data_IF_603434198759
#
_entry.id   IF_603434198759
#
_cell.length_a   1.000
_cell.length_b   1.000
_cell.length_c   1.000
_cell.angle_alpha   90.00
_cell.angle_beta   90.00
_cell.angle_gamma   90.00
#
_symmetry.space_group_name_H-M   'P 1'
#
loop_
_entity.id
_entity.type
_entity.pdbx_description
1 polymer ?
#
# COMPACT_ATOMS: atom_id res chain seq x y z
N UNK A 1 2.56 -8.77 -25.18
CA UNK A 1 3.00 -8.60 -23.99
C UNK A 1 4.93 -8.38 -23.56
N UNK A 2 5.33 -8.36 -24.54
CA UNK A 2 6.85 -7.97 -24.19
C UNK A 2 7.21 -5.89 -24.47
N UNK A 3 6.01 -5.62 -24.68
CA UNK A 3 5.84 -4.29 -24.60
C UNK A 3 6.12 -3.39 -23.02
N UNK A 4 5.13 -3.94 -22.76
CA UNK A 4 4.77 -3.45 -21.42
C UNK A 4 6.03 -3.52 -20.07
N UNK A 5 6.24 -5.03 -20.53
CA UNK A 5 7.37 -5.81 -19.56
C UNK A 5 8.57 -4.91 -19.58
N UNK A 6 8.83 -4.65 -20.79
CA UNK A 6 10.67 -3.50 -20.39
C UNK A 6 9.97 -2.32 -20.37
N UNK A 7 8.86 -1.41 -20.20
CA UNK A 7 8.84 -0.79 -19.19
C UNK A 7 8.28 -0.37 -18.02
N UNK A 8 8.06 -1.60 -17.57
CA UNK A 8 8.26 -2.04 -16.12
C UNK A 8 9.40 -2.44 -15.60
N UNK A 9 10.37 -3.10 -16.15
CA UNK A 9 11.45 -3.89 -16.08
C UNK A 9 12.36 -1.73 -16.31
N UNK A 10 12.15 -1.23 -16.57
CA UNK A 10 12.83 0.01 -17.11
C UNK A 10 12.23 0.85 -15.81
N UNK A 11 11.35 1.21 -15.16
CA UNK A 11 10.37 1.92 -14.41
C UNK A 11 11.39 1.54 -12.93
N UNK A 12 11.12 -0.01 -12.86
CA UNK A 12 12.02 -0.57 -12.08
C UNK A 12 13.24 -0.22 -11.83
N UNK A 13 14.43 -0.22 -12.76
CA UNK A 13 16.12 0.31 -12.80
C UNK A 13 15.48 1.41 -12.40
N UNK A 14 15.16 2.46 -12.99
CA UNK A 14 15.13 3.88 -12.98
C UNK A 14 14.79 4.33 -11.37
N UNK A 15 13.48 3.94 -10.64
CA UNK A 15 13.23 3.83 -9.88
C UNK A 15 14.21 3.61 -8.63
N UNK A 16 15.15 2.08 -8.80
CA UNK A 16 15.95 1.85 -8.10
C UNK A 16 17.39 2.61 -8.13
N UNK A 17 17.70 2.85 -9.41
CA UNK A 17 18.84 4.35 -8.94
C UNK A 17 18.29 5.47 -8.33
N UNK A 18 17.29 5.88 -8.68
CA UNK A 18 17.02 7.20 -8.16
C UNK A 18 16.54 7.40 -6.41
N UNK A 19 16.32 6.16 -6.09
CA UNK A 19 15.83 5.90 -4.73
C UNK A 19 17.21 6.16 -3.54
N UNK A 20 18.27 6.17 -4.14
CA UNK A 20 19.09 6.96 -3.54
C UNK A 20 18.99 8.49 -3.13
N UNK A 21 18.30 9.28 -4.06
CA UNK A 21 17.16 10.69 -3.74
C UNK A 21 15.86 10.21 -3.53
N UNK A 22 15.33 9.58 -3.70
CA UNK A 22 13.81 9.84 -3.83
C UNK A 22 13.64 9.20 -2.28
N UNK A 23 14.20 8.27 -1.85
CA UNK A 23 14.15 7.83 -0.32
C UNK A 23 14.46 9.23 0.45
N UNK A 24 15.55 9.43 0.67
CA UNK A 24 16.11 10.29 1.96
C UNK A 24 15.30 11.60 1.48
N UNK A 25 14.43 12.30 0.40
CA UNK A 25 13.41 13.28 -0.11
C UNK A 25 12.65 12.99 1.10
N UNK A 26 11.98 11.90 0.76
CA UNK A 26 10.64 11.09 1.33
C UNK A 26 10.66 11.23 2.80
N UNK A 27 12.22 11.22 3.40
CA UNK A 27 12.59 10.84 4.76
C UNK A 27 12.96 12.32 5.77
N UNK A 28 13.10 12.85 4.72
CA UNK A 28 13.34 14.88 5.39
C UNK A 28 11.85 15.28 4.85
N UNK A 29 10.61 15.17 4.18
CA UNK A 29 10.00 16.00 4.24
C UNK A 29 8.70 14.70 5.82
N UNK A 30 8.85 13.79 5.77
CA UNK A 30 8.38 13.26 6.83
C UNK A 30 8.84 14.03 8.15
N UNK A 31 10.01 14.47 8.38
CA UNK A 31 10.98 14.67 9.38
C UNK A 31 10.80 16.19 9.38
N UNK A 32 10.68 16.90 8.60
CA UNK A 32 10.27 18.15 8.34
C UNK A 32 8.57 18.84 8.99
N UNK A 33 7.86 17.74 8.19
CA UNK A 33 6.38 17.83 8.53
C UNK A 33 6.38 17.70 10.19
N UNK A 34 7.22 17.03 10.93
CA UNK A 34 7.42 16.77 12.72
C UNK A 34 6.67 15.31 12.77
N UNK A 35 5.68 14.76 11.65
CA UNK A 35 5.73 13.57 11.71
C UNK A 35 6.53 12.10 12.23
N UNK A 36 5.53 11.85 13.62
CA UNK A 36 6.37 10.28 14.13
C UNK A 36 5.48 8.99 14.19
N UNK A 37 6.07 8.29 13.98
CA UNK A 37 5.10 6.84 14.23
C UNK A 37 5.67 6.30 15.41
N UNK A 38 4.52 5.51 15.98
CA UNK A 38 5.27 5.30 17.55
C UNK A 38 5.62 3.71 17.34
N UNK A 39 6.57 3.23 17.99
CA UNK A 39 7.44 1.84 18.16
C UNK A 39 8.18 2.05 16.73
N UNK A 40 8.11 2.69 16.10
CA UNK A 40 8.65 2.32 14.36
C UNK A 40 9.44 1.50 14.29
N UNK A 41 10.63 1.48 15.17
CA UNK A 41 12.08 0.15 15.53
C UNK A 41 11.02 -0.89 15.54
N UNK A 42 10.12 -1.31 16.33
CA UNK A 42 9.46 -2.40 16.69
C UNK A 42 8.69 -2.88 15.12
N UNK A 43 8.37 -1.61 14.66
CA UNK A 43 7.10 -2.10 13.57
C UNK A 43 8.18 -3.04 12.36
N UNK A 44 9.43 -2.19 12.00
CA UNK A 44 10.21 -2.34 11.34
C UNK A 44 11.01 -3.74 11.81
N UNK A 45 11.11 -3.86 12.47
CA UNK A 45 12.08 -5.59 12.96
C UNK A 45 10.76 -6.36 12.87
N UNK A 46 9.20 -6.60 13.15
CA UNK A 46 8.52 -7.49 12.70
C UNK A 46 7.94 -7.41 11.31
N UNK A 47 8.14 -6.49 10.60
CA UNK A 47 7.98 -6.86 9.03
C UNK A 47 9.36 -7.04 8.29
N UNK A 48 10.57 -6.78 8.63
CA UNK A 48 11.56 -7.48 8.39
C UNK A 48 12.35 -9.27 8.43
N UNK A 49 11.28 -9.64 10.04
CA UNK A 49 11.28 -10.79 10.10
C UNK A 49 10.12 -11.79 9.36
N UNK A 50 9.06 -10.96 9.40
CA UNK A 50 7.98 -11.56 8.34
C UNK A 50 8.55 -11.65 6.40
N UNK A 51 9.34 -10.70 6.43
CA UNK A 51 9.93 -10.71 5.28
C UNK A 51 11.16 -11.53 4.90
N UNK A 52 11.72 -12.07 5.79
CA UNK A 52 12.76 -13.22 5.87
C UNK A 52 12.11 -14.38 5.72
N UNK A 53 10.94 -14.80 6.15
CA UNK A 53 10.42 -15.47 6.76
C UNK A 53 9.70 -16.18 5.44
N UNK A 54 9.63 -14.95 4.49
CA UNK A 54 8.56 -15.71 3.32
C UNK A 54 9.16 -14.19 2.36
N UNK A 55 10.08 -14.73 1.50
CA UNK A 55 10.76 -14.24 0.41
C UNK A 55 9.67 -13.50 -0.94
N UNK A 56 8.03 -12.97 -0.56
CA UNK A 56 7.12 -12.88 -1.35
C UNK A 56 6.52 -14.04 -2.17
N UNK A 57 5.87 -13.18 -3.10
CA UNK A 57 5.64 -11.74 -3.25
C UNK A 57 4.63 -10.74 -2.34
N UNK A 58 4.13 -10.48 -1.51
CA UNK A 58 3.77 -9.88 -0.45
C UNK A 58 2.39 -8.52 -1.28
N UNK A 59 0.77 -8.80 -0.45
CA UNK A 59 0.08 -7.53 -0.75
C UNK A 59 -0.13 -6.78 0.57
N UNK A 60 0.34 -5.86 0.29
CA UNK A 60 0.28 -4.90 1.90
C UNK A 60 -0.99 -3.71 1.81
N UNK A 61 -1.91 -4.58 2.39
CA UNK A 61 -3.29 -3.87 2.84
C UNK A 61 -3.88 -3.21 3.74
N UNK A 62 -4.29 -1.73 3.18
CA UNK A 62 -3.74 -0.66 4.36
C UNK A 62 -5.43 0.12 4.71
N UNK A 63 -5.87 0.67 5.48
CA UNK A 63 -7.06 1.79 5.78
C UNK A 63 -6.58 3.07 5.15
N UNK A 64 -7.40 3.58 4.71
CA UNK A 64 -7.25 5.16 3.85
C UNK A 64 -7.90 6.55 4.25
N UNK A 65 -7.10 7.33 4.92
CA UNK A 65 -7.28 8.65 5.16
C UNK A 65 -6.56 10.09 4.40
N UNK A 66 -5.36 9.64 4.10
CA UNK A 66 -4.61 11.10 3.32
C UNK A 66 -4.38 10.67 2.45
N UNK A 67 -3.65 11.47 1.42
CA UNK A 67 -2.70 11.36 0.07
C UNK A 67 -1.49 10.35 0.28
N UNK A 68 -0.91 10.65 1.30
CA UNK A 68 0.45 10.04 1.67
C UNK A 68 0.49 9.15 2.55
N UNK A 69 -0.69 8.64 2.35
CA UNK A 69 -0.54 7.44 3.60
C UNK A 69 0.71 6.10 2.80
N UNK A 70 0.07 6.02 1.57
CA UNK A 70 1.23 4.95 1.09
C UNK A 70 3.08 5.08 1.26
N UNK A 71 3.19 6.48 1.18
CA UNK A 71 4.31 7.02 1.29
C UNK A 71 5.15 7.18 3.34
N UNK A 72 3.77 7.11 4.12
CA UNK A 72 4.06 7.31 5.40
C UNK A 72 4.08 5.78 5.75
N UNK A 73 3.30 4.82 5.51
CA UNK A 73 3.37 3.20 5.53
C UNK A 73 4.56 3.14 5.03
N UNK A 74 5.50 3.42 4.09
CA UNK A 74 6.30 3.10 3.67
C UNK A 74 7.32 3.79 4.10
N UNK A 75 7.62 4.54 5.06
CA UNK A 75 8.35 5.19 5.96
C UNK A 75 8.36 3.90 7.47
N UNK A 76 7.11 3.88 7.68
CA UNK A 76 6.92 3.21 8.92
C UNK A 76 7.39 1.50 8.51
N UNK A 77 7.92 0.98 7.27
CA UNK A 77 7.86 -0.37 7.20
C UNK A 77 9.11 -0.74 7.23
N UNK A 78 10.09 0.00 6.77
CA UNK A 78 11.64 0.08 6.85
C UNK A 78 12.49 1.38 6.91
N UNK A 79 13.72 0.78 7.14
CA UNK A 79 14.85 1.79 7.31
C UNK A 79 15.24 2.74 6.28
N UNK A 80 15.11 4.28 5.85
CA UNK A 80 16.17 4.66 4.97
C UNK A 80 17.11 3.96 3.96
N UNK A 81 18.00 3.10 4.79
CA UNK A 81 18.87 2.38 3.78
C UNK A 81 18.08 0.87 3.27
N UNK A 82 17.45 0.61 4.19
CA UNK A 82 15.87 -0.51 3.76
C UNK A 82 15.43 -0.02 2.89
N UNK A 83 14.79 1.21 2.15
CA UNK A 83 14.51 1.95 1.09
C UNK A 83 15.72 1.36 -0.39
N UNK A 84 16.54 2.11 0.25
CA UNK A 84 18.12 1.89 -0.83
C UNK A 84 18.15 0.51 -1.29
N UNK A 85 18.73 -0.20 0.17
CA UNK A 85 19.32 -1.28 -0.66
C UNK A 85 18.40 -2.33 -0.45
N UNK A 86 17.24 -3.11 0.04
CA UNK A 86 16.54 -3.62 -0.61
C UNK A 86 14.94 -3.28 -1.31
N UNK A 87 15.35 -2.51 -1.98
CA UNK A 87 14.16 -1.37 -3.41
C UNK A 87 13.43 -2.71 -3.80
N UNK A 88 13.79 -3.81 -4.34
CA UNK A 88 12.84 -5.05 -4.59
C UNK A 88 11.53 -4.97 -3.12
N UNK A 89 11.67 -4.84 -2.13
CA UNK A 89 10.77 -5.14 -0.63
C UNK A 89 9.94 -3.21 -1.04
N UNK A 90 10.08 -2.29 -1.55
CA UNK A 90 9.50 -1.66 -1.60
C UNK A 90 8.02 -1.97 -2.49
N UNK A 91 7.06 -1.25 -2.16
CA UNK A 91 5.67 -2.30 -2.51
C UNK A 91 5.39 -0.89 -3.86
N UNK A 92 4.70 -1.63 -4.68
CA UNK A 92 4.53 -0.60 -6.26
C UNK A 92 2.93 0.11 -4.99
N UNK A 93 2.66 0.90 -5.95
CA UNK A 93 1.27 1.85 -5.59
C UNK A 93 0.53 1.86 -6.49
N UNK A 94 -0.48 2.33 -6.35
CA UNK A 94 -1.54 2.20 -7.51
C UNK A 94 -2.20 3.53 -6.93
N UNK A 95 -1.55 4.32 -7.71
CA UNK A 95 -2.32 5.77 -7.48
C UNK A 95 -3.35 6.11 -8.15
N UNK A 96 -4.52 6.85 -7.88
CA UNK A 96 -5.44 7.70 -9.11
C UNK A 96 -4.85 9.03 -9.85
N UNK A 97 -4.59 8.54 -10.88
CA UNK A 97 -4.11 9.56 -12.37
C UNK A 97 -4.49 10.58 -11.81
N UNK A 98 -5.74 10.93 -12.31
CA UNK A 98 -6.24 12.49 -11.66
C UNK A 98 -5.66 13.20 -10.45
N UNK A 99 -5.19 12.48 -9.62
CA UNK A 99 -4.14 13.10 -8.19
C UNK A 99 -3.20 13.68 -8.57
N UNK A 100 -2.41 13.55 -9.26
CA UNK A 100 -0.99 14.06 -9.79
C UNK A 100 -0.55 14.51 -11.20
N UNK A 101 -1.36 13.80 -12.28
CA UNK A 101 -0.90 14.00 -13.56
C UNK A 101 -1.03 15.28 -14.10
N UNK A 102 -1.79 16.26 -13.43
CA UNK A 102 -1.77 18.12 -13.76
C UNK A 102 -0.14 18.57 -13.32
N UNK A 103 0.49 17.93 -12.35
CA UNK A 103 1.87 18.27 -12.00
C UNK A 103 3.02 17.34 -12.81
N UNK A 104 4.07 17.77 -13.74
CA UNK A 104 4.93 17.10 -13.73
C UNK A 104 5.85 16.34 -12.99
N UNK A 105 6.12 17.11 -11.98
CA UNK A 105 7.03 16.90 -10.79
C UNK A 105 6.52 15.78 -9.89
N UNK A 106 4.91 15.58 -9.76
CA UNK A 106 4.50 14.63 -9.41
C UNK A 106 4.53 13.48 -9.78
N UNK A 107 4.02 13.61 -11.23
CA UNK A 107 4.01 12.35 -12.55
C UNK A 107 5.53 12.04 -12.28
N UNK A 108 6.50 12.67 -12.26
CA UNK A 108 8.29 12.11 -12.26
C UNK A 108 8.07 11.40 -11.23
N UNK A 109 7.87 12.02 -9.67
CA UNK A 109 7.77 11.53 -8.43
C UNK A 109 7.12 9.74 -8.52
N UNK A 110 6.08 9.80 -8.68
CA UNK A 110 4.96 9.02 -9.04
C UNK A 110 6.26 7.74 -9.61
N UNK A 111 6.52 8.13 -10.90
CA UNK A 111 7.13 6.76 -11.87
C UNK A 111 8.29 6.68 -10.94
N UNK A 112 9.02 7.13 -10.61
CA UNK A 112 10.35 6.72 -10.12
C UNK A 112 9.82 6.27 -8.75
N UNK A 113 8.46 6.14 -7.70
CA UNK A 113 8.66 5.68 -6.75
C UNK A 113 7.27 4.24 -6.74
N UNK A 114 7.91 3.54 -7.98
CA UNK A 114 6.93 2.29 -8.34
C UNK A 114 5.42 2.52 -7.95
N UNK A 115 4.87 3.85 -8.63
CA UNK A 115 3.27 3.72 -8.61
C UNK A 115 2.96 3.27 -9.97
N UNK A 116 2.08 2.47 -10.27
CA UNK A 116 1.14 1.85 -11.29
C UNK A 116 -0.04 2.73 -11.05
N UNK A 117 -0.26 3.73 -12.29
CA UNK A 117 -1.37 4.73 -11.90
C UNK A 117 -3.04 4.47 -12.31
N UNK A 118 -3.74 3.98 -11.79
CA UNK A 118 -4.99 3.72 -11.52
C UNK A 118 -6.06 4.83 -12.58
N UNK A 119 -7.29 4.72 -13.49
CA UNK A 119 -8.02 5.18 -13.58
C UNK A 119 -9.14 4.96 -13.22
N UNK A 120 -9.97 5.86 -11.79
CA UNK A 120 -11.27 5.59 -11.50
C UNK A 120 -11.97 5.73 -12.81
N UNK A 121 -13.31 5.52 -12.80
CA UNK A 121 -13.90 4.99 -14.11
C UNK A 121 -13.39 4.60 -15.53
N UNK A 122 -12.22 4.04 -16.01
CA UNK A 122 -11.68 3.89 -16.83
C UNK A 122 -11.98 3.02 -17.35
N UNK A 123 -11.76 2.77 -18.83
CA UNK A 123 -12.54 1.51 -19.25
C UNK A 123 -12.29 0.42 -18.96
N UNK A 124 -12.79 -0.98 -19.15
CA UNK A 124 -12.50 -2.21 -18.97
C UNK A 124 -11.44 -2.52 -19.37
N UNK A 125 -10.73 -2.41 -20.92
CA UNK A 125 -9.60 -2.65 -21.23
C UNK A 125 -8.24 -1.73 -20.35
N UNK A 126 -8.14 -0.67 -19.78
CA UNK A 126 -7.46 0.00 -19.55
C UNK A 126 -7.42 -0.75 -17.81
N UNK A 127 -8.33 -1.45 -17.25
CA UNK A 127 -8.59 -2.25 -15.99
C UNK A 127 -7.73 -3.25 -15.97
N UNK A 128 -7.87 -4.09 -17.17
CA UNK A 128 -7.86 -5.30 -17.65
C UNK A 128 -5.77 -5.16 -17.44
N UNK A 129 -5.36 -4.41 -18.48
CA UNK A 129 -3.71 -3.70 -18.49
C UNK A 129 -3.29 -3.09 -17.09
N UNK A 130 -3.88 -2.83 -16.03
CA UNK A 130 -3.35 -2.32 -14.99
C UNK A 130 -3.46 -3.96 -13.86
N UNK A 131 -4.52 -4.53 -14.44
CA UNK A 131 -4.28 -5.89 -13.65
C UNK A 131 -3.07 -6.79 -14.27
N UNK A 132 -2.75 -6.62 -15.69
CA UNK A 132 -2.09 -7.90 -15.69
C UNK A 132 -0.46 -7.42 -15.29
N UNK A 133 0.40 -5.87 -15.14
CA UNK A 133 0.74 -5.03 -14.95
C UNK A 133 1.10 -5.57 -13.37
N UNK A 134 -0.08 -5.90 -12.24
CA UNK A 134 0.20 -5.68 -10.94
C UNK A 134 0.34 -7.54 -10.91
N UNK A 135 -0.15 -7.90 -11.51
CA UNK A 135 0.12 -9.57 -11.98
C UNK A 135 1.57 -9.66 -12.08
N UNK A 136 1.91 -8.92 -12.95
CA UNK A 136 3.32 -9.74 -13.34
C UNK A 136 4.45 -8.78 -12.33
N UNK A 137 4.23 -7.96 -11.69
CA UNK A 137 5.10 -7.31 -10.77
C UNK A 137 4.79 -8.24 -9.31
N UNK A 138 3.72 -8.87 -9.03
CA UNK A 138 3.59 -9.83 -7.93
C UNK A 138 4.39 -11.35 -8.56
N UNK A 139 4.72 -11.89 -10.03
CA UNK A 139 5.11 -13.12 -10.60
C UNK A 139 6.74 -12.56 -10.41
N UNK A 140 6.95 -11.27 -10.23
CA UNK A 140 8.68 -10.99 -9.90
C UNK A 140 9.27 -11.08 -8.71
N UNK A 141 8.47 -11.39 -7.47
CA UNK A 141 8.28 -11.24 -6.45
C UNK A 141 8.39 -9.95 -5.88
N UNK A 142 7.51 -9.19 -6.41
CA UNK A 142 7.73 -7.72 -5.84
C UNK A 142 6.60 -7.72 -5.00
N UNK A 143 6.21 -6.71 -4.18
CA UNK A 143 5.00 -6.05 -3.53
C UNK A 143 4.05 -5.44 -3.71
N UNK A 144 2.83 -5.34 -3.59
CA UNK A 144 1.77 -4.65 -4.06
C UNK A 144 1.26 -3.76 -2.36
N UNK A 145 1.20 -2.49 -2.89
CA UNK A 145 0.39 -1.91 -1.87
C UNK A 145 -1.09 -1.56 -2.22
N UNK A 146 -1.81 -1.83 -1.53
CA UNK A 146 -3.60 -1.66 -2.02
C UNK A 146 -4.10 -1.31 -0.93
N UNK A 147 -5.34 -0.07 -1.13
CA UNK A 147 -6.35 0.23 0.45
C UNK A 147 -7.69 -0.05 -0.47
N UNK A 148 -7.65 -1.59 0.26
CA UNK A 148 -9.07 -2.08 0.32
C UNK A 148 -10.67 -1.46 -0.01
N UNK A 149 -10.46 -0.15 0.58
CA UNK A 149 -11.64 0.80 0.50
C UNK A 149 -11.60 1.54 -0.72
N UNK A 150 -10.88 1.54 -1.49
CA UNK A 150 -10.78 1.74 -3.26
C UNK A 150 -10.52 3.52 -3.55
N UNK A 151 -10.71 3.99 -1.67
CA UNK A 151 -10.65 5.40 -1.80
C UNK A 151 -10.27 6.03 -0.03
N UNK A 152 -10.36 6.99 0.30
CA UNK A 152 -9.95 7.47 1.54
C UNK A 152 -11.31 7.57 2.20
N UNK A 153 -11.56 6.88 3.19
CA UNK A 153 -12.43 7.16 3.79
C UNK A 153 -13.37 8.60 4.30
N UNK A 154 -14.19 8.19 3.88
CA UNK A 154 -15.37 9.69 3.75
C UNK A 154 -15.91 10.14 5.56
N UNK A 155 -15.76 8.74 6.33
CA UNK A 155 -15.91 9.29 7.97
C UNK A 155 -14.90 9.16 8.63
N UNK A 156 -14.09 8.66 8.51
CA UNK A 156 -12.19 8.51 9.15
C UNK A 156 -12.44 7.34 9.92
N UNK A 157 -13.29 6.46 9.39
CA UNK A 157 -13.70 4.65 9.85
C UNK A 157 -13.54 3.50 8.75
N UNK A 158 -13.30 2.72 9.27
CA UNK A 158 -12.63 1.88 8.06
C UNK A 158 -13.81 1.49 7.30
N UNK A 159 -14.41 1.71 6.35
CA UNK A 159 -15.62 0.97 5.37
C UNK A 159 -15.87 -0.33 5.37
N UNK A 160 -16.90 -0.45 5.44
CA UNK A 160 -17.35 -2.17 5.92
C UNK A 160 -18.27 -2.70 4.43
N UNK A 161 -19.16 -1.80 3.89
CA UNK A 161 -19.95 -1.71 3.45
C UNK A 161 -19.70 -1.37 1.53
N UNK A 162 -18.97 -0.53 1.34
CA UNK A 162 -18.56 0.19 0.21
C UNK A 162 -17.08 -0.20 0.11
N UNK A 163 -16.66 -1.92 -0.12
CA UNK A 163 -15.44 -1.57 -0.74
C UNK A 163 -14.96 -2.43 -1.63
N UNK A 164 -13.65 -2.46 -2.36
CA UNK A 164 -13.22 -2.86 -3.45
C UNK A 164 -13.03 -4.64 -3.52
N UNK A 165 -13.44 -5.33 -4.52
CA UNK A 165 -13.46 -6.76 -4.60
C UNK A 165 -11.62 -6.91 -5.10
N UNK A 166 -11.14 -5.47 -5.50
CA UNK A 166 -10.03 -5.95 -6.09
C UNK A 166 -8.95 -6.62 -6.12
N UNK A 167 -8.50 -6.52 -4.43
CA UNK A 167 -7.38 -7.07 -3.77
C UNK A 167 -7.71 -8.31 -3.74
N UNK A 168 -9.09 -8.71 -3.74
CA UNK A 168 -9.27 -10.68 -3.89
C UNK A 168 -9.48 -11.22 -4.76
N UNK A 169 -9.58 -10.43 -6.44
CA UNK A 169 -8.70 -10.53 -7.63
C UNK A 169 -7.54 -11.56 -7.87
N UNK A 170 -6.68 -10.51 -7.08
CA UNK A 170 -5.28 -11.02 -6.81
C UNK A 170 -4.98 -12.07 -5.99
N UNK A 171 -5.69 -12.14 -5.21
CA UNK A 171 -5.82 -13.21 -4.29
C UNK A 171 -5.79 -14.54 -4.59
N UNK A 172 -7.35 -14.29 -5.45
CA UNK A 172 -7.37 -15.54 -6.27
C UNK A 172 -6.54 -16.24 -7.18
N UNK A 173 -5.95 -14.87 -8.23
CA UNK A 173 -5.12 -15.76 -9.45
C UNK A 173 -3.57 -15.73 -9.10
N UNK A 174 -3.07 -15.49 -7.88
CA UNK A 174 -1.93 -15.33 -7.69
C UNK A 174 -1.84 -16.19 -5.83
N UNK A 175 -1.96 -17.56 -6.44
CA UNK A 175 -1.51 -18.51 -5.11
C UNK A 175 -0.93 -18.61 -4.25
N UNK A 176 0.41 -17.72 -4.23
CA UNK A 176 1.40 -17.44 -3.16
C UNK A 176 1.77 -16.37 -2.79
N UNK A 177 0.68 -15.41 -3.03
CA UNK A 177 1.18 -14.02 -2.16
C UNK A 177 0.30 -13.95 -0.67
N UNK A 178 1.54 -13.34 -0.27
CA UNK A 178 0.82 -13.19 1.95
C UNK A 178 0.72 -11.82 2.19
N UNK A 179 -0.91 -11.98 2.63
CA UNK A 179 -1.50 -10.53 3.20
C UNK A 179 -0.32 -9.95 4.21
N UNK A 180 0.01 -8.66 4.36
CA UNK A 180 0.25 -7.80 5.29
C UNK A 180 -0.44 -6.94 5.64
N UNK A 181 -1.51 -6.68 6.72
CA UNK A 181 -2.40 -5.92 7.10
C UNK A 181 -1.46 -4.63 7.73
N UNK A 182 -1.75 -3.44 7.44
CA UNK A 182 -1.00 -2.49 7.87
C UNK A 182 -2.70 -1.52 8.43
N UNK A 183 -2.92 -1.10 9.64
CA UNK A 183 -3.18 -0.05 10.07
C UNK A 183 -2.80 1.40 10.67
N UNK A 184 -2.87 2.22 10.20
CA UNK A 184 -2.10 3.70 9.98
C UNK A 184 -2.99 4.63 10.92
N UNK A 185 -3.21 5.12 11.82
CA UNK A 185 -3.78 6.68 12.49
C UNK A 185 -3.15 7.39 13.00
N UNK A 186 -3.11 8.49 12.81
CA UNK A 186 -2.53 10.08 13.50
C UNK A 186 -3.58 10.40 14.86
N UNK A 187 -2.84 10.74 15.44
CA UNK A 187 -3.90 10.94 16.95
C UNK A 187 -5.22 12.15 16.85
N UNK A 188 -4.42 13.22 16.05
CA UNK A 188 -5.49 14.12 15.31
C UNK A 188 -6.53 14.28 14.61
N UNK A 189 -6.78 12.89 13.69
CA UNK A 189 -7.17 12.19 12.36
C UNK A 189 -8.65 11.82 13.27
N UNK A 190 -9.36 12.74 12.84
CA UNK A 190 -10.59 12.41 12.57
C UNK A 190 -11.59 12.17 11.37
N UNK A 191 -10.99 12.92 10.23
CA UNK A 191 -11.28 12.32 9.47
C UNK A 191 -10.60 12.46 8.11
N UNK A 192 -11.21 12.21 6.77
CA UNK A 192 -9.58 12.03 5.80
C UNK A 192 -9.39 13.84 5.84
N UNK A 193 -8.34 13.35 4.91
CA UNK A 193 -7.16 15.33 4.97
C UNK A 193 -6.19 14.54 3.22
N UNK A 194 -6.13 15.76 2.56
CA UNK A 194 -5.09 15.69 1.57
C UNK A 194 -4.10 15.20 2.23
N UNK A 195 -3.58 15.91 3.14
CA UNK A 195 -1.83 15.88 4.38
C UNK A 195 -2.21 15.94 5.75
N UNK A 196 -1.44 15.20 6.74
CA UNK A 196 -1.73 14.62 8.32
C UNK A 196 -1.13 16.59 8.76
N UNK A 197 -1.99 16.58 9.95
CA UNK A 197 -1.27 17.59 10.79
C UNK A 197 0.26 17.74 10.60
N UNK A 198 0.58 19.15 10.82
CA UNK A 198 2.41 19.27 11.34
C UNK A 198 2.49 18.50 12.24
N UNK A 199 3.46 17.45 13.20
CA UNK A 199 3.39 17.07 14.21
C UNK A 199 2.76 15.92 14.55
N UNK A 200 1.98 15.33 13.60
CA UNK A 200 0.61 14.68 13.58
C UNK A 200 1.88 13.40 14.34
N UNK A 201 1.08 12.74 15.40
CA UNK A 201 1.64 11.61 15.66
C UNK A 201 0.67 10.29 15.39
N UNK A 202 1.22 9.32 14.58
CA UNK A 202 0.71 8.07 14.27
C UNK A 202 0.94 6.91 15.32
N UNK A 203 -0.02 6.18 15.17
CA UNK A 203 0.06 4.50 15.65
C UNK A 203 0.33 4.05 14.36
N UNK A 204 0.78 2.78 13.88
CA UNK A 204 0.68 1.63 12.86
C UNK A 204 0.89 0.41 13.58
N UNK A 205 -0.08 -0.52 12.88
CA UNK A 205 0.07 -1.47 13.65
C UNK A 205 -0.11 -2.25 12.24
N UNK A 206 0.30 -3.67 12.38
CA UNK A 206 0.95 -4.53 11.16
C UNK A 206 0.64 -5.60 11.18
N UNK A 207 0.29 -6.82 10.78
CA UNK A 207 0.61 -8.04 10.74
C UNK A 207 0.09 -9.09 9.92
N UNK A 208 1.26 -10.11 9.79
CA UNK A 208 0.51 -11.18 8.82
C UNK A 208 -0.60 -11.87 8.83
N UNK A 209 -1.53 -11.39 8.05
CA UNK A 209 -3.21 -12.45 7.78
C UNK A 209 -2.65 -13.43 6.90
N UNK A 210 -3.26 -14.84 7.28
CA UNK A 210 -3.51 -15.26 6.79
C UNK A 210 -5.29 -15.74 6.32
N UNK A 211 -4.87 -15.41 5.02
CA UNK A 211 -6.59 -15.23 4.73
C UNK A 211 -7.23 -17.34 4.54
N UNK A 212 -6.63 -18.11 4.69
CA UNK A 212 -6.35 -19.71 4.24
C UNK A 212 -7.36 -19.13 2.76
N UNK A 213 -7.82 -20.19 2.51
CA UNK A 213 -7.87 -20.30 1.04
C UNK A 213 -9.88 -20.78 1.18
N UNK A 214 -10.49 -19.84 1.30
CA UNK A 214 -11.90 -19.68 1.50
C UNK A 214 -12.70 -20.47 0.24
N UNK A 215 -13.61 -20.92 0.42
CA UNK A 215 -14.51 -21.52 -0.53
C UNK A 215 -15.20 -21.02 -1.46
N UNK A 216 -15.42 -21.35 -3.08
CA UNK A 216 -15.76 -20.74 -3.73
C UNK A 216 -15.05 -20.10 -4.88
N UNK A 217 -15.33 -19.77 -5.60
CA UNK A 217 -15.51 -19.26 -7.23
C UNK A 217 -15.46 -18.35 -7.81
N UNK A 218 -14.58 -17.64 -8.75
CA UNK A 218 -15.12 -16.12 -9.44
C UNK A 218 -15.23 -15.21 -9.02
N UNK A 219 -16.12 -14.45 -8.99
CA UNK A 219 -16.74 -12.84 -7.92
C UNK A 219 -16.78 -13.62 -6.66
N UNK A 220 -17.21 -14.61 -6.03
CA UNK A 220 -17.47 -14.64 -4.94
C UNK A 220 -16.37 -15.03 -3.93
N UNK A 221 -15.29 -16.08 -4.67
CA UNK A 221 -14.46 -15.98 -3.85
C UNK A 221 -13.18 -14.51 -3.68
N UNK A 222 -13.40 -13.89 -4.58
CA UNK A 222 -12.83 -12.24 -4.36
C UNK A 222 -13.38 -11.67 -3.58
N UNK A 223 -14.72 -11.14 -3.41
CA UNK A 223 -15.41 -10.55 -2.32
C UNK A 223 -15.00 -10.91 -1.27
N UNK A 224 -15.36 -12.47 -0.68
CA UNK A 224 -14.83 -12.87 0.44
C UNK A 224 -13.82 -12.96 0.73
N UNK A 225 -12.23 -12.80 0.15
CA UNK A 225 -11.35 -12.27 0.11
C UNK A 225 -10.89 -10.51 0.69
N UNK A 226 -11.89 -10.20 0.05
CA UNK A 226 -11.81 -8.54 0.28
C UNK A 226 -12.45 -8.40 1.60
N UNK A 227 -13.97 -9.16 2.03
CA UNK A 227 -14.23 -8.74 2.92
C UNK A 227 -13.20 -9.11 4.48
N UNK A 228 -12.80 -10.46 4.41
CA UNK A 228 -12.38 -10.89 5.69
C UNK A 228 -11.02 -9.83 5.51
N UNK A 229 -9.95 -9.03 4.27
CA UNK A 229 -9.16 -8.32 4.64
C UNK A 229 -9.72 -6.74 5.63
N UNK A 230 -11.09 -5.87 4.80
CA UNK A 230 -11.92 -5.35 5.56
C UNK A 230 -11.92 -5.58 6.80
N UNK A 231 -12.65 -6.31 7.15
CA UNK A 231 -13.41 -7.20 8.66
C UNK A 231 -12.48 -6.80 9.78
N UNK A 232 -11.00 -7.69 9.27
CA UNK A 232 -9.55 -7.42 9.80
C UNK A 232 -9.38 -5.96 10.18
N UNK A 233 -8.69 -5.22 9.29
CA UNK A 233 -8.52 -3.81 9.37
C UNK A 233 -9.25 -3.05 10.33
N UNK A 234 -10.62 -3.53 10.20
CA UNK A 234 -11.67 -2.90 11.37
C UNK A 234 -11.67 -3.26 13.09
N UNK A 235 -11.31 -4.66 12.80
CA UNK A 235 -10.83 -5.17 14.07
C UNK A 235 -9.57 -4.18 14.63
N UNK A 236 -8.40 -3.92 13.69
CA UNK A 236 -7.21 -3.11 13.98
C UNK A 236 -7.64 -1.90 14.73
N UNK A 237 -8.95 -1.27 14.24
CA UNK A 237 -9.34 0.14 14.62
C UNK A 237 -10.15 0.08 16.04
N UNK A 238 -10.55 -1.35 15.32
CA UNK A 238 -11.58 -1.28 17.29
C UNK A 238 -10.24 -1.77 18.25
N UNK A 239 -9.43 -1.93 17.78
CA UNK A 239 -7.86 -1.92 19.11
C UNK A 239 -7.26 -0.92 19.30
N UNK A 240 -7.19 0.36 18.38
CA UNK A 240 -6.37 1.37 18.19
C UNK A 240 -7.35 1.93 19.22
N UNK A 241 -8.80 2.15 19.41
CA UNK A 241 -9.34 2.60 20.00
C UNK A 241 -9.79 2.71 21.29
N UNK A 242 -9.65 1.33 21.44
CA UNK A 242 -9.41 0.73 22.82
C UNK A 242 -8.55 0.53 23.71
N UNK A 243 -7.26 0.85 22.86
CA UNK A 243 -6.38 1.20 23.54
C UNK A 243 -6.08 2.71 23.81
N UNK A 244 -7.20 3.54 23.81
CA UNK A 244 -7.08 4.84 24.17
C UNK A 244 -8.36 5.47 24.80
N UNK A 245 -9.12 4.19 25.13
CA UNK A 245 -10.38 4.79 25.42
C UNK A 245 -10.00 4.44 27.05
#
# INVERSE_FOLDING_TARGET
MERFERFLRLQYRLGRLAAVVTAPLVFLAVRLMGWRIRDVRRIRRDIARWQRDHEGPWIVCANHLTMVDSALISYGMASLWGHILRFQRVPWNLPERDNFQRNPFLTLMCYLTKCLPVNRGGSREELQQLLEKCCRVLEWRQSLMIFPEGGRSRTGRVNREDFSYGVGRFLSECGRCRVLLVYLRGDGQSDYSTIPRFGERFTMIAEVFDLGRPAGEGLRLQREYAKRIVERLAGMEGDYFAARG
#
